data_IF_070006618200
#
_entry.id   IF_070006618200
#
_cell.length_a   1.000
_cell.length_b   1.000
_cell.length_c   1.000
_cell.angle_alpha   90.00
_cell.angle_beta   90.00
_cell.angle_gamma   90.00
#
_symmetry.space_group_name_H-M   'P 1'
#
loop_
_entity.id
_entity.type
_entity.pdbx_description
1 polymer ?
#
# COMPACT_ATOMS: atom_id res chain seq x y z
N UNK A 1 16.27 56.81 33.60
CA UNK A 1 14.92 56.43 34.17
C UNK A 1 14.66 54.69 33.48
N UNK A 2 15.11 53.96 34.16
CA UNK A 2 15.06 52.39 34.41
C UNK A 2 14.03 51.50 34.30
N UNK A 3 13.32 51.61 32.75
CA UNK A 3 11.96 50.60 32.90
C UNK A 3 12.61 49.13 33.40
N UNK A 4 12.21 49.15 34.83
CA UNK A 4 11.94 47.36 34.62
C UNK A 4 11.11 47.09 34.13
N UNK A 5 11.59 45.56 33.24
CA UNK A 5 10.43 45.17 32.67
C UNK A 5 10.10 44.33 33.35
N UNK A 6 8.64 44.28 33.77
CA UNK A 6 7.90 43.13 34.54
C UNK A 6 7.88 41.72 33.56
N UNK A 7 9.20 40.99 33.96
CA UNK A 7 8.77 39.54 32.75
C UNK A 7 7.80 38.99 33.83
N UNK A 8 6.57 38.87 33.00
CA UNK A 8 5.34 38.42 33.50
C UNK A 8 5.19 36.91 32.81
N UNK A 9 5.94 36.07 33.88
CA UNK A 9 5.85 34.79 34.20
C UNK A 9 4.48 33.77 33.50
N UNK A 10 4.63 32.73 33.33
CA UNK A 10 3.19 31.83 33.10
C UNK A 10 2.95 31.31 34.57
N UNK A 11 1.79 31.35 34.69
CA UNK A 11 1.31 30.54 35.73
C UNK A 11 0.86 29.26 35.54
N UNK A 12 1.00 28.25 36.78
CA UNK A 12 1.18 27.20 36.99
C UNK A 12 -0.91 26.78 36.29
N UNK A 13 -1.79 27.60 36.79
CA UNK A 13 -3.01 27.18 36.47
C UNK A 13 -3.16 27.17 34.92
N UNK A 14 -2.77 28.25 33.67
CA UNK A 14 -2.41 28.53 32.41
C UNK A 14 -1.91 27.84 31.61
N UNK A 15 -0.84 26.88 32.07
CA UNK A 15 -0.10 25.69 31.87
C UNK A 15 -1.38 24.57 31.97
N UNK A 16 -1.58 24.36 32.76
CA UNK A 16 -2.61 23.26 33.09
C UNK A 16 -3.88 23.46 31.90
N UNK A 17 -4.26 24.37 32.09
CA UNK A 17 -5.45 24.73 31.34
C UNK A 17 -5.01 24.40 28.95
N UNK A 18 -3.83 25.30 29.11
CA UNK A 18 -3.04 25.20 28.17
C UNK A 18 -2.99 23.30 27.39
N UNK A 19 -2.32 22.83 28.63
CA UNK A 19 -1.96 20.88 27.93
C UNK A 19 -3.49 20.84 28.11
N UNK A 20 -4.13 20.81 28.79
CA UNK A 20 -5.68 20.31 28.36
C UNK A 20 -6.89 20.19 27.35
N UNK A 21 -5.90 21.45 26.63
CA UNK A 21 -6.66 22.22 25.22
C UNK A 21 -5.30 20.88 23.87
N UNK A 22 -4.51 20.91 24.69
CA UNK A 22 -3.43 20.47 23.62
C UNK A 22 -3.94 19.01 23.83
N UNK A 23 -4.18 18.24 24.52
CA UNK A 23 -4.54 16.67 24.72
C UNK A 23 -5.86 16.03 24.05
N UNK A 24 -6.89 17.42 23.91
CA UNK A 24 -8.03 17.32 23.09
C UNK A 24 -7.87 17.20 21.65
N UNK A 25 -6.95 18.26 21.46
CA UNK A 25 -6.23 18.35 19.66
C UNK A 25 -5.67 17.27 19.21
N UNK A 26 -4.94 16.52 20.43
CA UNK A 26 -3.64 15.68 20.11
C UNK A 26 -5.18 14.24 19.68
N UNK A 27 -5.85 14.15 20.61
CA UNK A 27 -6.57 12.81 20.21
C UNK A 27 -7.18 12.68 18.74
N UNK A 28 -7.70 13.86 18.32
CA UNK A 28 -8.16 13.84 16.93
C UNK A 28 -7.09 13.56 16.28
N UNK A 29 -6.42 14.36 15.97
CA UNK A 29 -4.93 14.62 15.22
C UNK A 29 -4.03 13.58 15.15
N UNK A 30 -3.76 12.84 15.74
CA UNK A 30 -2.93 11.81 15.77
C UNK A 30 -3.78 10.96 15.10
N UNK A 31 -4.63 9.94 14.83
CA UNK A 31 -5.29 8.97 14.45
C UNK A 31 -5.77 9.54 13.12
N UNK A 32 -5.99 10.52 12.60
CA UNK A 32 -6.46 11.54 11.51
C UNK A 32 -5.30 11.42 10.51
N UNK A 33 -4.15 11.47 11.24
CA UNK A 33 -2.40 12.13 10.60
C UNK A 33 -2.30 10.32 10.14
N UNK A 34 -1.98 9.42 10.76
CA UNK A 34 -1.79 8.14 10.85
C UNK A 34 -2.56 7.63 9.94
N UNK A 35 -3.70 7.65 9.63
CA UNK A 35 -4.89 7.37 8.33
C UNK A 35 -3.86 7.88 6.91
N UNK A 36 -4.05 8.95 7.31
CA UNK A 36 -3.15 10.10 6.16
C UNK A 36 -2.00 9.50 5.20
N UNK A 37 -0.78 9.34 6.28
CA UNK A 37 0.33 8.45 5.92
C UNK A 37 -0.07 7.33 5.24
N UNK A 38 -1.16 6.15 5.57
CA UNK A 38 -1.43 4.89 5.24
C UNK A 38 -1.66 4.77 4.33
N UNK A 39 -2.92 5.89 3.59
CA UNK A 39 -3.67 6.21 2.25
C UNK A 39 -2.25 6.91 1.24
N UNK A 40 -1.82 7.41 1.83
CA UNK A 40 -0.69 7.93 0.57
C UNK A 40 0.32 6.80 0.55
N UNK A 41 0.59 5.76 1.47
CA UNK A 41 1.24 5.01 0.89
C UNK A 41 0.82 3.65 0.49
N UNK A 42 -0.44 3.94 0.28
CA UNK A 42 -1.13 3.32 -0.40
C UNK A 42 -1.64 3.72 -2.08
N UNK A 43 -1.61 5.14 -2.01
CA UNK A 43 -1.39 5.79 -3.68
C UNK A 43 -0.13 5.45 -4.18
N UNK A 44 1.32 5.30 -3.38
CA UNK A 44 2.49 5.11 -4.01
C UNK A 44 2.50 3.57 -4.72
N UNK A 45 1.62 2.56 -3.88
CA UNK A 45 1.60 1.05 -4.23
C UNK A 45 0.85 1.27 -5.72
N UNK A 46 -0.95 1.97 -5.70
CA UNK A 46 -1.39 1.84 -6.52
C UNK A 46 -0.63 2.88 -7.64
N UNK A 47 0.23 3.89 -7.99
CA UNK A 47 1.04 4.19 -8.92
C UNK A 47 2.04 3.15 -9.56
N UNK A 48 2.64 3.02 -8.10
CA UNK A 48 3.49 1.47 -9.26
C UNK A 48 3.24 -0.02 -9.71
N UNK A 49 1.75 -0.30 -8.96
CA UNK A 49 0.65 -1.12 -9.50
C UNK A 49 0.26 -1.04 -11.35
N UNK A 50 0.13 0.43 -11.52
CA UNK A 50 -0.25 0.87 -12.59
C UNK A 50 0.79 0.95 -13.84
N UNK A 51 1.83 1.51 -12.81
CA UNK A 51 3.35 1.19 -14.21
C UNK A 51 3.54 -0.08 -14.55
N UNK A 52 3.44 -0.87 -13.64
CA UNK A 52 4.17 -2.06 -13.95
C UNK A 52 2.78 -2.89 -15.09
N UNK A 53 1.35 -2.76 -14.90
CA UNK A 53 1.17 -3.01 -15.74
C UNK A 53 1.02 -2.68 -17.37
N UNK A 54 1.06 -1.23 -16.90
CA UNK A 54 1.46 -0.67 -18.47
C UNK A 54 2.90 -1.41 -18.85
N UNK A 55 3.78 -1.76 -18.28
CA UNK A 55 4.78 -2.89 -18.78
C UNK A 55 4.30 -4.11 -19.16
N UNK A 56 3.70 -4.33 -18.35
CA UNK A 56 3.11 -6.12 -19.02
C UNK A 56 2.23 -5.85 -20.12
N UNK A 57 1.85 -4.61 -20.62
CA UNK A 57 1.33 -4.39 -21.55
C UNK A 57 2.14 -4.55 -22.80
N UNK A 58 3.31 -4.11 -22.69
CA UNK A 58 4.30 -3.11 -23.77
C UNK A 58 5.00 -4.68 -23.93
N UNK A 59 5.07 -5.88 -22.74
CA UNK A 59 5.45 -6.83 -22.85
C UNK A 59 4.41 -7.32 -23.62
N UNK A 60 3.37 -7.75 -23.53
CA UNK A 60 2.66 -8.64 -23.89
C UNK A 60 2.26 -8.27 -25.67
N UNK A 61 2.36 -6.84 -26.28
CA UNK A 61 1.90 -6.30 -27.62
C UNK A 61 3.34 -7.02 -28.01
N UNK A 62 4.77 -7.69 -27.55
CA UNK A 62 5.66 -7.81 -28.81
C UNK A 62 5.78 -9.70 -28.19
N UNK A 63 5.10 -10.14 -27.14
CA UNK A 63 5.39 -11.71 -26.97
C UNK A 63 3.87 -12.51 -26.51
N UNK A 64 2.81 -11.86 -27.22
CA UNK A 64 1.12 -12.18 -27.10
C UNK A 64 1.25 -13.19 -25.71
N UNK A 65 1.91 -12.77 -25.39
CA UNK A 65 2.00 -13.69 -23.38
C UNK A 65 2.22 -12.76 -22.36
N UNK A 66 1.74 -12.38 -20.94
CA UNK A 66 2.23 -12.15 -19.75
C UNK A 66 3.29 -13.04 -19.36
N UNK A 67 3.58 -14.05 -19.34
CA UNK A 67 4.51 -15.11 -19.39
C UNK A 67 5.39 -15.58 -20.15
N UNK A 68 6.98 -15.91 -19.62
CA UNK A 68 7.90 -15.28 -20.20
C UNK A 68 8.05 -17.29 -20.51
N UNK A 69 7.75 -18.16 -20.46
CA UNK A 69 7.53 -19.32 -20.52
C UNK A 69 6.72 -19.63 -19.72
N UNK A 70 6.48 -21.68 -19.54
CA UNK A 70 4.90 -21.96 -19.30
C UNK A 70 5.10 -21.93 -17.57
N UNK A 71 6.19 -21.90 -16.95
CA UNK A 71 5.96 -21.51 -15.44
C UNK A 71 6.22 -20.07 -14.90
N UNK A 72 6.87 -19.29 -15.71
CA UNK A 72 7.39 -17.69 -15.04
C UNK A 72 6.71 -16.98 -15.32
N UNK A 73 6.48 -16.11 -14.74
CA UNK A 73 5.89 -14.63 -15.73
C UNK A 73 6.97 -13.51 -15.79
N UNK A 74 6.45 -12.28 -16.68
CA UNK A 74 7.21 -11.81 -17.12
C UNK A 74 7.47 -10.88 -15.68
N UNK A 75 8.77 -10.27 -16.09
CA UNK A 75 9.79 -9.49 -14.29
C UNK A 75 8.65 -7.77 -14.65
N UNK A 76 8.27 -7.67 -13.42
CA UNK A 76 7.77 -6.51 -13.04
C UNK A 76 8.97 -5.65 -12.96
N UNK A 77 8.80 -4.31 -13.54
CA UNK A 77 9.28 -3.28 -13.49
C UNK A 77 9.60 -2.63 -11.98
N UNK A 78 8.61 -2.73 -11.46
CA UNK A 78 8.44 -1.98 -9.91
C UNK A 78 8.17 -3.19 -8.94
N UNK A 79 9.09 -3.91 -8.79
CA UNK A 79 8.64 -5.53 -7.82
C UNK A 79 8.68 -4.93 -6.25
N UNK A 80 8.95 -3.85 -5.90
CA UNK A 80 8.78 -3.56 -4.51
C UNK A 80 8.53 -1.60 -4.55
N UNK A 81 8.37 -1.29 -3.35
CA UNK A 81 9.47 0.12 -3.20
C UNK A 81 9.18 0.05 -1.21
N UNK A 82 9.32 0.92 -0.78
CA UNK A 82 9.49 1.14 0.39
C UNK A 82 8.70 0.62 1.71
N UNK A 83 7.22 0.26 1.12
CA UNK A 83 6.11 -0.31 2.04
C UNK A 83 5.53 -1.39 1.76
N UNK A 84 5.92 -1.37 0.57
CA UNK A 84 5.17 -3.13 -0.32
C UNK A 84 5.61 -3.44 -1.31
N UNK A 85 5.31 -4.79 -1.56
CA UNK A 85 5.89 -5.97 -1.68
C UNK A 85 5.44 -5.63 -3.44
N UNK A 86 5.35 -5.97 -4.56
CA UNK A 86 4.54 -6.62 -5.92
C UNK A 86 5.15 -7.66 -6.13
N UNK A 87 4.21 -8.49 -6.46
CA UNK A 87 4.25 -10.08 -7.37
C UNK A 87 2.92 -10.11 -8.11
N UNK A 88 3.18 -10.97 -8.94
CA UNK A 88 2.21 -11.74 -9.56
C UNK A 88 1.17 -12.71 -8.75
N UNK A 89 0.08 -12.46 -8.75
CA UNK A 89 -0.70 -13.34 -8.06
C UNK A 89 -1.03 -15.04 -9.02
N UNK A 90 -0.52 -16.19 -8.31
CA UNK A 90 -0.54 -17.45 -8.57
C UNK A 90 0.52 -17.70 -9.23
N UNK A 91 0.73 -19.17 -9.42
CA UNK A 91 1.68 -19.32 -10.47
C UNK A 91 1.10 -19.57 -12.11
N UNK A 92 1.91 -19.25 -13.11
CA UNK A 92 2.32 -18.99 -14.54
C UNK A 92 1.83 -19.79 -14.95
N UNK A 93 2.40 -21.15 -14.53
CA UNK A 93 1.94 -22.59 -15.03
C UNK A 93 0.45 -23.02 -14.69
N UNK A 94 -0.53 -23.24 -15.85
CA UNK A 94 -1.45 -23.37 -16.82
C UNK A 94 -2.53 -21.82 -15.82
N UNK A 95 -1.57 -20.86 -16.05
CA UNK A 95 -2.58 -19.75 -16.59
C UNK A 95 -2.79 -19.19 -17.68
N UNK A 96 -3.73 -18.52 -18.10
CA UNK A 96 -4.22 -17.90 -19.64
C UNK A 96 -2.71 -17.21 -19.77
N UNK A 97 -2.62 -16.87 -21.17
CA UNK A 97 -1.23 -16.13 -21.38
C UNK A 97 -1.87 -14.48 -21.65
N UNK A 98 -3.35 -14.15 -21.65
CA UNK A 98 -3.83 -12.81 -21.91
C UNK A 98 -4.62 -12.16 -20.36
N UNK A 99 -4.01 -13.04 -19.16
CA UNK A 99 -4.90 -12.34 -18.17
C UNK A 99 -3.60 -12.32 -17.17
N UNK A 100 -3.55 -11.16 -16.24
CA UNK A 100 -2.89 -11.61 -14.96
C UNK A 100 -3.52 -10.59 -13.87
N UNK A 101 -2.50 -11.33 -12.89
CA UNK A 101 -3.12 -9.91 -11.36
C UNK A 101 -2.01 -10.48 -10.95
N UNK A 102 -1.44 -8.46 -10.93
CA UNK A 102 -0.41 -7.98 -9.91
C UNK A 102 -0.88 -7.56 -8.53
N UNK A 103 -0.52 -7.95 -7.10
CA UNK A 103 -0.71 -7.57 -6.00
C UNK A 103 0.04 -7.00 -5.08
N UNK A 104 -0.20 -6.15 -4.78
CA UNK A 104 1.07 -5.25 -3.76
C UNK A 104 0.22 -5.39 -2.13
N UNK A 105 1.36 -6.38 -1.58
CA UNK A 105 1.20 -6.93 0.20
C UNK A 105 2.42 -5.92 0.83
N UNK A 106 1.74 -5.08 1.97
CA UNK A 106 2.46 -4.57 2.70
C UNK A 106 3.56 -5.28 3.31
N UNK A 107 4.86 -4.57 3.54
CA UNK A 107 5.69 -5.31 4.54
C UNK A 107 5.56 -5.45 5.82
N UNK A 108 4.80 -4.66 6.34
CA UNK A 108 4.41 -4.29 8.04
C UNK A 108 2.89 -4.38 7.72
N UNK A 109 2.36 -6.00 8.15
CA UNK A 109 0.74 -6.37 7.79
C UNK A 109 -0.48 -6.27 8.91
N UNK A 110 0.71 -5.71 10.25
CA UNK A 110 0.05 -5.17 11.27
C UNK A 110 -0.51 -4.11 11.33
N UNK A 111 0.52 -3.23 10.91
CA UNK A 111 -0.04 -1.86 11.08
C UNK A 111 -0.24 -1.55 9.42
N UNK A 112 -0.18 -2.30 8.01
CA UNK A 112 -1.19 -2.12 7.02
C UNK A 112 -1.52 -3.31 6.29
N UNK A 113 -3.06 -3.84 6.95
CA UNK A 113 -3.61 -5.24 6.50
C UNK A 113 -3.95 -4.71 5.08
N UNK A 114 -4.06 -3.74 4.51
CA UNK A 114 -4.87 -3.72 3.13
C UNK A 114 -3.78 -4.42 2.23
N UNK A 115 -4.26 -4.29 1.16
CA UNK A 115 -3.91 -4.77 -0.23
C UNK A 115 -4.21 -4.51 -1.50
N UNK A 116 -3.97 -3.64 -2.55
CA UNK A 116 -4.03 -3.78 -3.74
C UNK A 116 -3.76 -4.71 -4.29
N UNK A 117 -4.93 -5.00 -5.51
CA UNK A 117 -4.91 -5.73 -6.49
C UNK A 117 -5.14 -5.11 -8.27
N UNK A 118 -4.80 -4.93 -9.07
CA UNK A 118 -4.81 -4.62 -10.35
C UNK A 118 -4.53 -5.99 -11.22
N UNK A 119 -5.81 -6.09 -12.24
CA UNK A 119 -5.74 -6.92 -13.06
C UNK A 119 -5.86 -7.08 -14.97
N UNK A 120 -5.42 -7.51 -15.71
CA UNK A 120 -5.58 -7.15 -17.15
C UNK A 120 -6.00 -6.02 -17.62
N UNK A 121 -7.37 -5.41 -17.03
CA UNK A 121 -8.90 -4.45 -16.98
C UNK A 121 -8.11 -3.65 -16.61
N UNK A 122 -7.04 -3.49 -16.20
CA UNK A 122 -6.62 -2.35 -15.45
C UNK A 122 -7.23 -1.92 -14.04
N UNK A 123 -8.46 -2.91 -13.55
CA UNK A 123 -9.24 -2.44 -12.50
C UNK A 123 -8.57 -2.60 -11.32
N UNK A 124 -8.11 -1.89 -10.40
CA UNK A 124 -7.93 -1.79 -9.33
C UNK A 124 -8.72 -2.50 -8.26
N UNK A 125 -8.52 -2.61 -7.32
CA UNK A 125 -8.90 -3.64 -6.25
C UNK A 125 -8.80 -3.31 -4.95
N UNK A 126 -8.96 -3.07 -3.94
CA UNK A 126 -8.62 -3.05 -2.99
C UNK A 126 -9.24 -4.39 -1.41
N UNK A 127 -8.73 -5.12 -1.06
CA UNK A 127 -8.86 -5.53 -0.10
C UNK A 127 -8.48 -5.56 1.51
N UNK A 128 -8.97 -5.73 2.24
CA UNK A 128 -8.84 -4.96 3.66
C UNK A 128 -8.17 -5.77 4.37
N UNK A 129 -8.16 -7.31 4.26
CA UNK A 129 -6.78 -8.26 4.57
C UNK A 129 -6.29 -9.51 3.90
N UNK A 130 -5.09 -9.59 4.41
CA UNK A 130 -4.91 -10.95 3.37
C UNK A 130 -3.58 -11.73 4.41
N UNK A 131 -3.68 -13.47 3.54
CA UNK A 131 -2.98 -14.26 4.46
C UNK A 131 -1.56 -13.95 3.71
N UNK A 132 -1.64 -13.45 2.28
CA UNK A 132 -0.36 -13.48 1.30
C UNK A 132 0.51 -12.91 2.13
N UNK A 133 2.16 -13.06 1.98
CA UNK A 133 3.30 -12.54 2.61
C UNK A 133 4.45 -12.26 1.40
N UNK A 134 4.79 -11.16 1.94
CA UNK A 134 6.55 -10.52 0.89
C UNK A 134 7.30 -11.67 1.28
N UNK A 135 7.68 -12.35 2.59
CA UNK A 135 8.19 -13.24 2.37
C UNK A 135 8.22 -14.08 1.85
N UNK A 136 6.91 -14.70 1.05
CA UNK A 136 7.36 -15.81 0.65
C UNK A 136 8.03 -15.91 -0.35
N UNK A 137 8.79 -17.33 -0.30
CA UNK A 137 9.75 -17.72 -1.24
C UNK A 137 9.21 -17.46 -2.52
N UNK A 138 8.37 -17.97 -3.24
CA UNK A 138 8.26 -18.15 -4.45
C UNK A 138 7.67 -16.36 -5.08
N UNK A 139 8.21 -16.30 -6.77
CA UNK A 139 8.36 -14.82 -7.27
C UNK A 139 6.69 -14.99 -7.42
N UNK A 140 5.56 -15.29 -6.61
CA UNK A 140 4.57 -15.56 -7.29
C UNK A 140 3.73 -15.16 -5.93
N UNK A 141 2.34 -14.60 -5.62
CA UNK A 141 1.59 -15.69 -4.46
C UNK A 141 0.67 -16.57 -4.50
N UNK A 142 1.01 -17.28 -3.68
CA UNK A 142 0.79 -19.18 -3.94
C UNK A 142 -0.65 -18.94 -3.98
N UNK A 143 -1.32 -18.66 -3.17
CA UNK A 143 -3.07 -18.75 -3.21
C UNK A 143 -3.93 -17.67 -3.77
N UNK A 144 -4.75 -17.89 -5.05
CA UNK A 144 -5.19 -16.86 -5.99
C UNK A 144 -6.74 -16.84 -4.86
N UNK A 145 -7.26 -17.97 -4.33
CA UNK A 145 -8.72 -18.24 -4.34
C UNK A 145 -8.66 -17.69 -2.20
N UNK A 146 -9.61 -17.23 -1.67
CA UNK A 146 -9.89 -16.84 -0.59
C UNK A 146 -8.47 -16.04 0.20
N UNK A 147 -7.70 -15.84 -0.05
CA UNK A 147 -6.75 -15.32 0.69
C UNK A 147 -7.06 -13.64 1.20
N UNK A 148 -7.65 -13.06 0.19
CA UNK A 148 -7.96 -11.77 0.65
C UNK A 148 -9.32 -11.73 0.66
N UNK A 149 -9.57 -10.68 1.89
CA UNK A 149 -11.13 -10.42 2.06
C UNK A 149 -11.78 -9.32 1.98
N UNK A 150 -13.03 -8.99 1.64
CA UNK A 150 -13.25 -7.80 1.60
C UNK A 150 -13.20 -6.68 0.68
N UNK A 151 -13.23 -7.44 -0.62
CA UNK A 151 -12.43 -6.97 -1.79
C UNK A 151 -13.59 -5.84 -2.48
N UNK A 152 -13.04 -5.09 -2.76
CA UNK A 152 -13.57 -3.30 -3.45
C UNK A 152 -13.14 -2.84 -4.34
N UNK A 153 -13.65 -2.56 -5.64
CA UNK A 153 -13.06 -1.41 -6.79
C UNK A 153 -12.57 -0.28 -6.19
N UNK A 154 -11.46 -0.03 -5.98
CA UNK A 154 -10.65 0.99 -5.70
C UNK A 154 -10.83 2.63 -6.66
N UNK A 155 -11.50 3.25 -5.58
CA UNK A 155 -11.44 4.30 -6.50
C UNK A 155 -10.78 5.72 -6.53
#
# INVERSE_FOLDING_TARGET
MKRHFFCKGFTLIELMIALAALTILAVIALPSYQRYIKDTRLKQASAALLDNAHGLEQFYSQHRSFKTNSTTWASLAIPKNDYFCMKMQGNAQGALNDSFTIKAVAFDQKNEPRVLRINQDMILTVCESTASSCSETNPYFSNANGTDKNCTVYE
#
